data_IF_608430710016
#
_entry.id   IF_608430710016
#
_cell.length_a   1.000
_cell.length_b   1.000
_cell.length_c   1.000
_cell.angle_alpha   90.00
_cell.angle_beta   90.00
_cell.angle_gamma   90.00
#
_symmetry.space_group_name_H-M   'P 1'
#
loop_
_entity.id
_entity.type
_entity.pdbx_description
1 polymer ?
#
# COMPACT_ATOMS: atom_id res chain seq x y z
N UNK A 1 -67.68 16.22 -25.74
CA UNK A 1 -66.53 15.99 -25.03
C UNK A 1 -65.59 16.17 -26.32
N UNK A 2 -64.83 17.09 -26.42
CA UNK A 2 -64.10 16.80 -28.18
C UNK A 2 -62.83 16.23 -27.92
N UNK A 3 -62.66 15.48 -29.06
CA UNK A 3 -61.07 14.25 -29.29
C UNK A 3 -60.08 14.70 -28.46
N UNK A 4 -59.67 16.10 -28.36
CA UNK A 4 -58.59 16.49 -27.69
C UNK A 4 -58.47 16.16 -25.96
N UNK A 5 -60.00 15.90 -25.38
CA UNK A 5 -60.26 16.24 -23.82
C UNK A 5 -60.16 14.71 -23.79
N UNK A 6 -60.46 13.68 -24.38
CA UNK A 6 -60.20 11.84 -24.29
C UNK A 6 -58.71 11.74 -24.57
N UNK A 7 -58.21 12.44 -25.19
CA UNK A 7 -56.34 11.93 -25.19
C UNK A 7 -56.16 12.58 -24.06
N UNK A 8 -56.03 13.83 -24.19
CA UNK A 8 -55.40 14.38 -22.43
C UNK A 8 -55.55 13.30 -21.18
N UNK A 9 -56.88 13.07 -21.17
CA UNK A 9 -57.69 11.71 -19.85
C UNK A 9 -56.82 10.76 -19.78
N UNK A 10 -56.83 9.81 -20.77
CA UNK A 10 -55.94 9.10 -21.36
C UNK A 10 -54.66 8.84 -20.66
N UNK A 11 -53.81 10.20 -21.43
CA UNK A 11 -52.78 9.91 -21.34
C UNK A 11 -52.17 10.49 -19.84
N UNK A 12 -53.12 11.26 -18.85
CA UNK A 12 -52.47 11.31 -17.42
C UNK A 12 -52.91 9.70 -17.05
N UNK A 13 -53.88 8.87 -17.65
CA UNK A 13 -54.10 7.63 -16.79
C UNK A 13 -52.75 6.97 -16.79
N UNK A 14 -52.36 6.71 -17.97
CA UNK A 14 -51.40 6.47 -18.20
C UNK A 14 -49.93 6.78 -17.83
N UNK A 15 -50.02 7.97 -17.13
CA UNK A 15 -48.88 8.20 -16.36
C UNK A 15 -48.76 7.90 -14.67
N UNK A 16 -50.23 8.10 -14.15
CA UNK A 16 -50.74 7.04 -13.26
C UNK A 16 -50.46 6.12 -13.08
N UNK A 17 -50.49 5.27 -13.87
CA UNK A 17 -50.18 3.59 -14.19
C UNK A 17 -48.66 3.02 -14.02
N UNK A 18 -48.39 4.16 -15.10
CA UNK A 18 -46.59 3.64 -14.46
C UNK A 18 -45.88 4.60 -13.61
N UNK A 19 -46.60 5.80 -12.89
CA UNK A 19 -45.98 6.40 -11.97
C UNK A 19 -46.86 5.00 -10.42
N UNK A 20 -47.68 4.47 -10.23
CA UNK A 20 -47.63 3.50 -9.77
C UNK A 20 -47.24 1.62 -9.41
N UNK A 21 -46.87 1.75 -10.86
CA UNK A 21 -46.23 0.32 -11.16
C UNK A 21 -44.73 0.57 -10.80
N UNK A 22 -44.18 1.96 -11.02
CA UNK A 22 -42.80 2.52 -10.07
C UNK A 22 -42.71 2.23 -8.80
N UNK A 23 -44.33 2.77 -8.67
CA UNK A 23 -43.79 3.45 -7.04
C UNK A 23 -43.95 1.74 -6.36
N UNK A 24 -44.29 0.83 -6.55
CA UNK A 24 -44.74 -0.70 -6.33
C UNK A 24 -43.78 -1.64 -6.98
N UNK A 25 -42.59 -1.61 -8.13
CA UNK A 25 -41.49 -1.86 -8.40
C UNK A 25 -40.96 -1.25 -7.14
N UNK A 26 -40.59 0.01 -6.72
CA UNK A 26 -39.70 -0.06 -5.80
C UNK A 26 -40.19 -0.03 -4.41
N UNK A 27 -40.90 -0.53 -4.27
CA UNK A 27 -41.94 -0.67 -3.05
C UNK A 27 -41.63 -2.48 -2.76
N UNK A 28 -41.41 -3.18 -3.85
CA UNK A 28 -41.40 -4.74 -4.15
C UNK A 28 -40.27 -5.24 -3.82
N UNK A 29 -39.04 -4.08 -4.63
CA UNK A 29 -37.61 -4.21 -4.35
C UNK A 29 -37.26 -4.05 -2.33
N UNK A 30 -37.61 -3.53 -1.87
CA UNK A 30 -37.24 -3.39 -0.65
C UNK A 30 -38.65 -4.11 0.30
N UNK A 31 -38.16 -5.60 0.13
CA UNK A 31 -38.75 -6.09 1.70
C UNK A 31 -38.20 -5.71 2.61
N UNK A 32 -38.63 -5.08 3.72
CA UNK A 32 -38.05 -5.11 5.05
C UNK A 32 -36.57 -6.54 5.26
N UNK A 33 -35.84 -6.29 6.12
CA UNK A 33 -35.41 -7.60 6.86
C UNK A 33 -36.02 -8.35 7.85
N UNK A 34 -37.17 -7.17 8.32
CA UNK A 34 -37.70 -8.71 9.67
C UNK A 34 -38.61 -9.40 9.55
N UNK A 35 -38.31 -9.98 8.18
CA UNK A 35 -39.23 -11.78 7.90
C UNK A 35 -37.96 -12.69 7.70
N UNK A 36 -36.91 -12.64 7.79
CA UNK A 36 -35.97 -13.70 7.22
C UNK A 36 -35.26 -13.86 8.49
N UNK A 37 -35.70 -13.40 9.74
CA UNK A 37 -35.56 -14.58 10.77
C UNK A 37 -35.71 -15.87 11.29
N UNK A 38 -35.87 -16.95 10.23
CA UNK A 38 -35.57 -18.36 10.46
C UNK A 38 -33.86 -18.69 10.25
N UNK A 39 -32.98 -18.20 11.10
CA UNK A 39 -31.80 -18.41 11.11
C UNK A 39 -30.93 -20.01 10.72
N UNK A 40 -30.50 -20.72 9.23
CA UNK A 40 -29.35 -21.34 10.08
C UNK A 40 -28.46 -20.92 10.70
N UNK A 41 -27.98 -21.14 12.15
CA UNK A 41 -26.50 -20.92 12.24
C UNK A 41 -25.72 -20.96 11.79
N UNK A 42 -25.24 -20.43 11.28
CA UNK A 42 -23.60 -20.40 10.28
C UNK A 42 -22.62 -20.21 11.49
N UNK A 43 -22.22 -21.28 12.21
CA UNK A 43 -21.17 -20.83 13.38
C UNK A 43 -20.25 -20.05 13.09
N UNK A 44 -19.82 -19.30 14.42
CA UNK A 44 -18.98 -18.28 14.32
C UNK A 44 -17.62 -19.04 13.44
N UNK A 45 -16.68 -19.66 13.74
CA UNK A 45 -15.88 -20.42 13.18
C UNK A 45 -15.85 -20.20 11.51
N UNK A 46 -17.12 -20.57 10.49
CA UNK A 46 -17.31 -20.38 9.54
C UNK A 46 -17.43 -19.25 9.20
N UNK A 47 -17.80 -17.84 9.80
CA UNK A 47 -18.23 -16.38 9.46
C UNK A 47 -16.52 -16.06 9.62
N UNK A 48 -15.75 -16.32 10.75
CA UNK A 48 -14.11 -15.84 10.02
C UNK A 48 -13.74 -16.58 9.64
N UNK A 49 -13.70 -17.73 9.16
CA UNK A 49 -13.24 -18.27 8.16
C UNK A 49 -13.32 -17.18 6.29
N UNK A 50 -14.70 -17.17 6.59
CA UNK A 50 -14.77 -16.00 4.89
C UNK A 50 -14.13 -14.37 5.30
N UNK A 51 -14.34 -14.37 6.79
CA UNK A 51 -13.91 -13.03 7.06
C UNK A 51 -12.25 -12.50 6.56
N UNK A 52 -11.43 -13.99 7.20
CA UNK A 52 -10.05 -14.07 6.44
C UNK A 52 -9.46 -14.38 5.63
N UNK A 53 -10.90 -15.33 4.96
CA UNK A 53 -10.49 -15.26 3.16
C UNK A 53 -10.48 -14.05 2.19
N UNK A 54 -11.29 -12.96 2.31
CA UNK A 54 -11.72 -12.38 1.56
C UNK A 54 -11.72 -10.87 2.11
N UNK A 55 -11.93 -10.38 3.50
CA UNK A 55 -11.53 -9.34 4.22
C UNK A 55 -10.29 -8.98 4.90
N UNK A 56 -9.75 -10.02 5.61
CA UNK A 56 -8.44 -10.12 6.38
C UNK A 56 -7.31 -9.28 5.43
N UNK A 57 -7.11 -9.31 4.17
CA UNK A 57 -5.97 -8.74 3.40
C UNK A 57 -5.66 -7.38 3.33
N UNK A 58 -7.22 -6.71 3.42
CA UNK A 58 -7.40 -4.99 3.82
C UNK A 58 -7.26 -4.99 5.06
N UNK A 59 -8.38 -5.66 6.24
CA UNK A 59 -8.40 -5.17 7.27
C UNK A 59 -7.54 -5.81 8.69
N UNK A 60 -6.88 -6.33 7.84
CA UNK A 60 -6.06 -7.06 9.03
C UNK A 60 -7.13 -8.38 9.75
N UNK A 61 -6.32 -9.48 10.19
CA UNK A 61 -6.88 -11.19 10.61
C UNK A 61 -7.36 -10.71 11.79
N UNK A 62 -7.14 -9.95 12.68
CA UNK A 62 -7.99 -9.56 13.80
C UNK A 62 -8.84 -8.25 13.90
N UNK A 63 -8.91 -8.05 13.10
CA UNK A 63 -9.91 -6.38 12.71
C UNK A 63 -8.62 -5.26 12.96
N UNK A 64 -8.01 -5.20 12.75
CA UNK A 64 -6.68 -3.99 13.48
C UNK A 64 -7.05 -2.79 12.76
N UNK A 65 -7.77 -3.01 11.57
CA UNK A 65 -7.99 -1.52 10.75
C UNK A 65 -9.53 -0.85 11.23
N UNK A 66 -10.33 -1.67 12.18
CA UNK A 66 -11.28 -1.15 12.72
C UNK A 66 -11.29 -0.02 13.70
N UNK A 67 -10.28 0.35 13.94
CA UNK A 67 -9.84 1.06 15.02
C UNK A 67 -9.88 2.03 15.35
N UNK A 68 -10.86 2.67 14.39
CA UNK A 68 -11.82 4.25 15.01
C UNK A 68 -12.96 3.76 15.45
N UNK A 69 -13.08 4.16 16.84
CA UNK A 69 -13.84 3.74 17.36
C UNK A 69 -15.33 4.92 17.00
N UNK A 70 -15.21 6.17 16.88
CA UNK A 70 -16.25 7.28 16.16
C UNK A 70 -16.71 6.05 14.93
N UNK A 71 -16.13 5.45 13.90
CA UNK A 71 -16.68 5.23 12.52
C UNK A 71 -17.24 3.75 13.26
N UNK A 72 -17.46 3.38 14.14
CA UNK A 72 -17.91 2.01 14.98
C UNK A 72 -19.08 2.13 15.66
N UNK A 73 -19.07 3.13 16.23
CA UNK A 73 -19.86 4.13 17.45
C UNK A 73 -21.22 4.10 16.44
N UNK A 74 -20.55 5.18 15.51
CA UNK A 74 -21.61 5.76 14.70
C UNK A 74 -22.40 5.08 13.09
N UNK A 75 -21.67 3.26 13.39
CA UNK A 75 -22.33 2.55 11.96
C UNK A 75 -23.57 1.81 12.37
N UNK A 76 -23.98 1.41 12.34
CA UNK A 76 -25.63 0.52 12.24
C UNK A 76 -25.17 -1.30 11.63
N UNK A 77 -25.60 -2.31 11.86
CA UNK A 77 -25.00 -3.60 11.15
C UNK A 77 -25.66 -3.16 9.44
N UNK A 78 -26.89 -2.45 9.55
CA UNK A 78 -27.28 -2.25 7.73
C UNK A 78 -26.06 -1.28 7.42
N UNK A 79 -25.47 -0.33 8.04
CA UNK A 79 -24.26 0.73 7.53
C UNK A 79 -22.92 -0.04 6.95
N UNK A 80 -22.53 -1.61 8.07
CA UNK A 80 -21.81 -2.08 7.50
C UNK A 80 -22.22 -3.59 6.40
N UNK A 81 -23.36 -3.68 6.73
CA UNK A 81 -24.09 -4.39 5.28
C UNK A 81 -24.16 -3.91 4.50
N UNK A 82 -24.50 -2.63 3.78
CA UNK A 82 -24.41 -1.78 2.47
C UNK A 82 -22.75 -1.73 2.14
N UNK A 83 -21.97 -1.58 3.32
CA UNK A 83 -20.60 -1.30 2.90
C UNK A 83 -20.31 -2.63 2.10
N UNK A 84 -19.98 -3.85 3.00
CA UNK A 84 -19.70 -5.18 2.33
C UNK A 84 -20.71 -5.44 1.05
N UNK A 85 -21.83 -5.56 1.22
CA UNK A 85 -22.83 -5.50 -0.30
C UNK A 85 -22.02 -4.98 -1.16
N UNK A 86 -22.34 -3.58 -1.77
CA UNK A 86 -21.99 -2.89 -2.84
C UNK A 86 -20.63 -2.23 -2.89
N UNK A 87 -19.88 -2.90 -1.52
CA UNK A 87 -18.41 -1.72 -1.34
C UNK A 87 -18.09 -0.51 -1.46
N UNK A 88 -16.72 0.48 -1.16
CA UNK A 88 -17.13 1.34 -0.68
C UNK A 88 -15.46 1.68 -1.88
N UNK A 89 -16.07 2.32 -2.84
CA UNK A 89 -14.87 1.99 -4.30
C UNK A 89 -13.85 2.81 -4.33
N UNK A 90 -14.39 4.36 -3.91
CA UNK A 90 -13.33 5.56 -3.30
C UNK A 90 -12.36 5.18 -2.11
N UNK A 91 -13.17 4.06 -1.70
CA UNK A 91 -11.94 3.54 -0.72
C UNK A 91 -11.06 1.92 -0.38
N UNK A 92 -11.52 1.91 -2.16
CA UNK A 92 -10.98 0.78 -2.48
C UNK A 92 -11.43 -0.73 -2.23
N UNK A 93 -12.73 -0.68 -1.24
CA UNK A 93 -13.34 -1.72 -0.70
C UNK A 93 -14.44 -2.42 -2.27
N UNK A 94 -13.94 -3.30 -2.84
CA UNK A 94 -14.85 -3.88 -3.34
C UNK A 94 -16.13 -4.35 -3.19
N UNK A 95 -17.48 -4.37 -4.17
CA UNK A 95 -18.87 -4.97 -3.70
C UNK A 95 -18.71 -6.83 -3.69
N UNK A 96 -19.13 -7.04 -2.66
CA UNK A 96 -19.15 -8.63 -2.62
C UNK A 96 -20.72 -9.28 -2.88
N UNK A 97 -21.60 -8.65 -3.44
CA UNK A 97 -22.83 -8.83 -3.97
C UNK A 97 -23.39 -10.14 -4.38
N UNK A 98 -22.01 -10.62 -5.46
CA UNK A 98 -21.95 -11.30 -6.17
C UNK A 98 -20.78 -12.77 -5.85
N UNK A 99 -20.44 -12.35 -4.34
CA UNK A 99 -19.73 -13.40 -3.87
C UNK A 99 -20.25 -13.83 -2.50
N UNK A 100 -21.00 -13.56 -1.95
CA UNK A 100 -22.20 -14.06 -0.73
C UNK A 100 -23.66 -13.42 -0.90
N UNK A 101 -24.03 -14.35 -0.07
CA UNK A 101 -26.14 -14.17 -0.16
C UNK A 101 -25.99 -12.61 0.94
N UNK A 102 -26.93 -12.51 1.23
CA UNK A 102 -27.35 -11.39 2.11
C UNK A 102 -27.32 -11.61 3.36
N UNK A 103 -27.67 -13.27 4.00
CA UNK A 103 -27.56 -13.73 4.83
C UNK A 103 -25.99 -13.96 5.04
N UNK A 104 -25.18 -13.99 4.46
CA UNK A 104 -23.57 -14.12 4.87
C UNK A 104 -23.07 -12.98 5.15
N UNK A 105 -23.46 -11.95 4.33
CA UNK A 105 -23.23 -10.64 4.54
C UNK A 105 -23.40 -9.56 5.73
N UNK A 106 -24.53 -10.18 6.26
CA UNK A 106 -25.28 -9.79 7.30
C UNK A 106 -24.39 -10.57 8.41
N UNK A 107 -23.82 -11.61 8.39
CA UNK A 107 -23.49 -12.51 9.43
C UNK A 107 -21.83 -11.50 9.47
N UNK A 108 -21.26 -11.25 8.07
CA UNK A 108 -19.70 -10.83 8.49
C UNK A 108 -19.94 -9.30 9.22
N UNK A 109 -21.03 -8.90 8.99
CA UNK A 109 -21.20 -7.39 9.56
C UNK A 109 -21.48 -7.32 10.77
N UNK A 110 -22.04 -7.93 11.01
CA UNK A 110 -21.79 -8.87 13.15
C UNK A 110 -21.24 -9.42 13.29
N UNK A 111 -20.45 -9.98 12.88
CA UNK A 111 -19.28 -10.51 13.45
C UNK A 111 -18.22 -9.91 13.41
N UNK A 112 -17.89 -8.50 12.49
CA UNK A 112 -16.88 -7.35 12.53
C UNK A 112 -17.38 -6.73 13.75
N UNK A 113 -18.42 -6.16 13.72
CA UNK A 113 -18.87 -5.33 14.70
C UNK A 113 -19.05 -5.73 15.87
N UNK A 114 -19.25 -7.29 16.25
CA UNK A 114 -18.98 -7.80 17.87
C UNK A 114 -17.60 -7.98 18.35
N UNK A 115 -16.55 -8.37 17.07
CA UNK A 115 -14.99 -8.62 17.35
C UNK A 115 -14.36 -7.69 17.37
N UNK A 116 -14.46 -6.32 16.94
CA UNK A 116 -13.74 -5.18 16.89
C UNK A 116 -13.35 -5.11 18.69
N UNK A 117 -12.29 -4.83 18.50
CA UNK A 117 -11.25 -4.64 20.34
C UNK A 117 -12.36 -3.41 20.62
N UNK A 118 -12.95 -2.98 21.92
CA UNK A 118 -12.92 -1.45 22.53
C UNK A 118 -11.94 -1.26 22.95
N UNK A 119 -10.78 -1.62 22.91
CA UNK A 119 -9.68 -1.06 24.17
C UNK A 119 -8.64 -1.29 23.05
N UNK A 120 -7.92 -0.29 22.18
CA UNK A 120 -6.86 -0.77 21.22
C UNK A 120 -5.66 -0.45 22.02
N UNK A 121 -5.31 0.49 23.31
CA UNK A 121 -4.17 1.06 23.69
C UNK A 121 -3.79 0.13 24.50
N UNK A 122 -4.11 -1.07 24.92
CA UNK A 122 -2.99 -2.04 25.12
C UNK A 122 -2.36 -3.20 24.42
N UNK A 123 -2.10 -3.27 23.68
CA UNK A 123 -1.30 -4.26 22.56
C UNK A 123 0.05 -4.06 22.80
N UNK A 124 0.82 -4.95 23.68
CA UNK A 124 2.36 -5.28 23.81
C UNK A 124 2.42 -5.44 22.71
N UNK A 125 3.74 -5.88 22.02
CA UNK A 125 4.24 -6.31 21.35
C UNK A 125 4.61 -7.92 21.80
N UNK A 126 3.62 -8.50 20.62
CA UNK A 126 3.44 -10.23 20.69
C UNK A 126 4.53 -10.69 20.74
N UNK A 127 5.70 -10.33 20.90
CA UNK A 127 7.38 -11.22 20.73
C UNK A 127 8.13 -10.81 21.69
N UNK A 128 8.81 -10.97 22.50
CA UNK A 128 9.78 -10.79 24.02
C UNK A 128 11.31 -10.05 22.80
N UNK A 129 11.64 -9.27 23.64
CA UNK A 129 13.00 -8.45 22.98
C UNK A 129 14.09 -8.96 23.38
N UNK A 130 14.09 -10.37 24.33
CA UNK A 130 15.15 -10.63 25.66
C UNK A 130 15.45 -12.15 24.25
N UNK A 131 14.77 -12.70 23.56
CA UNK A 131 14.82 -13.87 22.69
C UNK A 131 15.87 -13.99 21.40
N UNK A 132 16.70 -14.81 21.74
CA UNK A 132 17.95 -14.83 20.98
C UNK A 132 16.77 -15.40 19.44
N UNK A 133 16.78 -14.82 18.28
CA UNK A 133 16.01 -15.29 17.13
C UNK A 133 17.06 -16.07 16.44
N UNK A 134 16.99 -17.83 15.96
CA UNK A 134 17.42 -18.66 15.07
C UNK A 134 17.12 -18.03 13.66
N UNK A 135 17.85 -17.98 12.97
CA UNK A 135 17.02 -18.15 10.90
C UNK A 135 18.26 -19.13 10.96
N UNK A 136 17.93 -19.48 9.78
CA UNK A 136 18.68 -20.71 8.95
C UNK A 136 20.19 -20.50 9.01
N UNK A 137 20.93 -19.01 8.67
CA UNK A 137 22.23 -18.61 8.71
C UNK A 137 22.62 -18.18 9.66
N UNK A 138 21.89 -17.11 10.71
CA UNK A 138 22.44 -15.85 11.27
C UNK A 138 21.43 -16.19 12.41
N UNK A 139 21.71 -15.71 13.71
CA UNK A 139 21.14 -15.69 15.41
C UNK A 139 21.19 -14.36 15.14
N UNK A 140 20.34 -13.17 15.79
CA UNK A 140 19.88 -12.43 16.48
C UNK A 140 19.08 -12.13 17.61
N UNK A 141 19.60 -10.90 18.29
CA UNK A 141 18.65 -10.48 19.49
C UNK A 141 17.86 -9.07 18.82
N UNK A 142 16.24 -9.24 18.77
CA UNK A 142 15.33 -8.18 18.98
C UNK A 142 15.76 -7.06 19.78
N UNK A 143 16.26 -5.95 19.80
CA UNK A 143 15.91 -4.66 20.43
C UNK A 143 15.14 -3.54 19.76
N UNK A 144 14.09 -3.46 20.71
CA UNK A 144 13.16 -2.24 20.34
C UNK A 144 13.74 -0.81 20.61
N UNK A 145 13.91 -0.58 19.74
CA UNK A 145 14.30 1.29 19.53
C UNK A 145 13.42 1.90 19.70
N UNK A 146 12.20 2.36 19.06
CA UNK A 146 10.70 3.16 18.68
C UNK A 146 9.97 2.69 19.07
N UNK A 147 8.92 2.73 20.01
CA UNK A 147 7.33 2.85 20.26
C UNK A 147 6.37 3.62 20.19
N UNK A 148 5.21 3.33 19.85
CA UNK A 148 4.37 4.05 20.21
C UNK A 148 3.97 5.31 18.83
N UNK A 149 4.43 4.90 17.84
CA UNK A 149 4.15 5.07 16.57
C UNK A 149 3.19 4.40 15.75
N UNK A 150 2.32 5.32 15.10
CA UNK A 150 0.68 5.07 14.44
C UNK A 150 1.12 3.81 13.19
N UNK A 151 1.72 4.43 12.20
CA UNK A 151 1.91 3.88 10.73
C UNK A 151 3.59 4.62 10.41
N UNK A 152 4.60 3.85 10.73
CA UNK A 152 5.90 4.34 10.33
C UNK A 152 6.33 3.85 9.02
N UNK A 153 6.09 5.19 8.39
CA UNK A 153 6.15 4.39 6.87
C UNK A 153 7.50 4.06 6.04
N UNK A 154 8.31 5.41 6.46
CA UNK A 154 9.85 5.31 5.76
C UNK A 154 10.41 5.76 7.49
N UNK A 155 12.02 5.50 6.84
CA UNK A 155 12.88 5.43 8.00
C UNK A 155 14.45 5.77 7.28
N UNK A 156 15.03 6.81 7.59
CA UNK A 156 16.26 7.15 7.08
C UNK A 156 16.95 7.48 8.60
N UNK A 157 18.85 7.40 8.20
CA UNK A 157 19.22 7.94 9.18
C UNK A 157 20.52 9.11 9.05
N UNK A 158 20.62 9.95 9.70
CA UNK A 158 21.36 11.03 9.44
C UNK A 158 23.07 10.50 9.99
N UNK A 159 23.82 11.32 9.33
CA UNK A 159 25.70 11.04 9.32
C UNK A 159 25.71 11.21 11.37
N UNK A 160 24.82 11.72 11.79
CA UNK A 160 24.86 11.81 13.62
C UNK A 160 23.91 10.73 14.07
N UNK A 161 24.09 10.34 13.29
CA UNK A 161 23.32 8.52 13.96
C UNK A 161 21.67 8.57 14.74
N UNK A 162 21.22 10.26 14.20
CA UNK A 162 20.01 10.02 14.62
C UNK A 162 18.99 9.60 13.45
N UNK A 163 17.96 9.61 13.60
CA UNK A 163 16.87 8.46 12.55
C UNK A 163 15.50 9.80 12.41
N UNK A 164 15.04 9.64 11.25
CA UNK A 164 14.31 10.36 10.87
C UNK A 164 12.72 9.31 10.46
N UNK A 165 12.04 9.52 10.81
CA UNK A 165 10.51 8.72 10.87
C UNK A 165 9.81 9.22 10.08
N UNK A 166 9.02 8.89 8.86
CA UNK A 166 7.60 9.23 8.00
C UNK A 166 6.86 8.63 9.19
N UNK A 167 5.67 9.45 9.43
CA UNK A 167 4.24 8.77 9.73
C UNK A 167 3.41 9.34 8.93
N UNK A 168 2.76 8.10 8.24
CA UNK A 168 1.51 8.26 7.15
C UNK A 168 0.28 9.15 7.59
N UNK A 169 0.23 9.54 8.68
CA UNK A 169 -0.63 10.86 8.90
C UNK A 169 0.12 12.31 9.11
N UNK A 170 1.23 12.01 8.35
CA UNK A 170 1.64 13.40 7.86
C UNK A 170 2.28 14.26 9.09
N UNK A 171 3.20 12.94 9.52
CA UNK A 171 4.27 14.08 10.92
C UNK A 171 5.34 13.05 9.95
N UNK A 172 6.25 14.33 10.48
CA UNK A 172 8.09 13.99 9.95
C UNK A 172 8.36 14.10 11.41
N UNK A 173 8.91 13.11 12.05
CA UNK A 173 10.06 12.63 13.27
C UNK A 173 11.33 12.16 13.06
N UNK A 174 12.17 13.25 14.22
CA UNK A 174 13.46 12.73 14.24
C UNK A 174 13.27 12.27 15.82
N UNK A 175 14.36 11.11 15.87
CA UNK A 175 14.90 10.39 17.26
C UNK A 175 15.86 10.34 17.51
N UNK A 176 16.02 11.34 18.13
CA UNK A 176 17.44 10.92 18.59
C UNK A 176 17.48 10.84 20.66
N UNK A 177 18.36 10.26 20.94
CA UNK A 177 18.61 9.79 22.41
C UNK A 177 17.43 9.38 23.13
N UNK A 178 16.81 8.56 22.66
CA UNK A 178 15.66 8.31 23.03
C UNK A 178 14.44 8.99 23.36
N UNK A 179 14.46 9.79 22.33
CA UNK A 179 13.45 11.36 22.11
C UNK A 179 12.96 10.97 20.63
N UNK A 180 11.64 11.46 20.75
CA UNK A 180 10.57 11.46 19.41
C UNK A 180 10.80 13.25 19.26
N UNK A 181 10.93 13.94 18.44
CA UNK A 181 11.05 15.05 18.35
C UNK A 181 10.36 16.10 16.95
N UNK A 182 8.97 16.30 16.74
CA UNK A 182 8.31 16.63 15.62
C UNK A 182 9.38 17.60 14.35
N UNK A 183 9.36 17.59 13.27
CA UNK A 183 9.57 18.32 12.56
C UNK A 183 8.70 18.89 11.83
N UNK A 184 8.96 20.26 11.78
CA UNK A 184 8.14 21.25 11.36
C UNK A 184 8.28 21.73 9.34
N UNK A 185 6.91 22.05 8.82
CA UNK A 185 7.15 22.77 7.81
C UNK A 185 7.24 21.70 6.42
N UNK A 186 6.29 20.63 6.79
CA UNK A 186 5.23 19.47 6.06
C UNK A 186 4.64 20.52 4.72
N UNK A 187 4.81 20.18 3.60
CA UNK A 187 3.59 20.40 2.91
C UNK A 187 1.90 20.08 3.01
N UNK A 188 1.37 20.63 2.72
CA UNK A 188 -0.29 19.95 2.64
C UNK A 188 -0.37 18.44 1.96
N UNK A 189 -0.50 17.99 3.00
CA UNK A 189 -1.09 16.72 2.82
C UNK A 189 -1.90 15.58 3.03
N UNK A 190 -2.18 15.01 1.91
CA UNK A 190 -3.59 14.35 1.57
C UNK A 190 -3.34 13.07 2.91
N UNK A 191 -3.36 12.89 3.78
CA UNK A 191 -3.05 11.22 4.83
C UNK A 191 -5.01 11.18 4.74
N UNK A 192 -4.92 9.97 3.98
CA UNK A 192 -6.46 9.56 3.64
C UNK A 192 -6.06 8.02 3.79
N UNK A 193 -6.78 7.17 3.43
CA UNK A 193 -6.60 5.23 3.70
C UNK A 193 -5.29 4.94 3.28
N UNK A 194 -4.73 4.98 2.06
CA UNK A 194 -3.07 4.40 2.16
C UNK A 194 -2.46 5.50 1.72
N UNK A 195 -3.23 7.16 1.51
CA UNK A 195 -1.88 8.36 1.10
C UNK A 195 -1.52 8.47 2.59
N UNK A 196 -0.60 9.44 2.46
CA UNK A 196 -0.33 10.41 3.56
C UNK A 196 1.29 11.12 3.28
N UNK A 197 2.41 11.30 4.71
CA UNK A 197 3.72 10.95 3.87
C UNK A 197 3.92 9.40 4.37
N UNK A 198 5.15 9.27 2.92
CA UNK A 198 5.35 7.79 2.61
C UNK A 198 6.77 8.00 3.02
N UNK A 199 7.98 7.75 1.87
CA UNK A 199 9.03 7.72 2.34
C UNK A 199 9.95 8.53 2.58
N UNK A 200 11.23 8.15 2.37
CA UNK A 200 12.49 9.34 2.90
C UNK A 200 13.61 8.72 2.62
N UNK A 201 14.33 10.02 2.31
CA UNK A 201 15.89 8.86 1.29
C UNK A 201 16.61 10.66 1.84
N UNK A 202 17.57 10.17 2.22
CA UNK A 202 18.48 11.22 1.98
C UNK A 202 19.66 11.30 0.95
N UNK A 203 20.06 12.40 0.25
CA UNK A 203 21.07 12.51 -0.98
C UNK A 203 22.01 11.69 -0.53
N UNK A 204 22.85 11.20 -1.77
CA UNK A 204 23.74 10.42 -1.39
C UNK A 204 25.19 11.17 -0.95
N UNK A 205 25.11 12.63 -1.10
CA UNK A 205 25.65 13.18 -0.69
C UNK A 205 25.25 14.13 0.20
N UNK A 206 24.25 13.76 1.01
CA UNK A 206 23.88 14.47 2.34
C UNK A 206 25.07 15.51 3.13
N UNK A 207 26.11 15.11 3.44
CA UNK A 207 26.90 15.52 4.10
C UNK A 207 27.28 17.21 3.53
N UNK A 208 27.59 16.52 2.55
CA UNK A 208 28.09 18.30 1.42
C UNK A 208 26.73 19.75 1.17
N UNK A 209 25.56 18.76 1.01
CA UNK A 209 24.15 19.41 0.48
C UNK A 209 23.69 19.40 1.40
N UNK A 210 23.09 18.60 2.15
CA UNK A 210 21.85 18.49 3.14
C UNK A 210 20.55 18.15 2.52
N UNK A 211 20.54 17.15 1.61
CA UNK A 211 19.12 17.08 1.23
C UNK A 211 18.47 16.53 1.30
N UNK A 212 17.43 16.05 1.89
CA UNK A 212 16.75 14.94 2.48
C UNK A 212 15.08 15.23 1.39
N UNK A 213 14.93 14.06 0.73
CA UNK A 213 13.70 13.70 -0.03
C UNK A 213 12.99 13.24 0.64
N UNK A 214 11.20 13.35 0.11
CA UNK A 214 10.44 12.46 1.09
C UNK A 214 9.36 12.86 -0.23
N UNK A 215 8.79 11.54 -0.50
CA UNK A 215 7.32 11.31 -1.12
C UNK A 215 6.21 11.38 0.21
N UNK A 216 5.34 11.97 -0.78
CA UNK A 216 3.83 11.84 -0.29
C UNK A 216 2.20 12.55 -1.11
N UNK A 217 1.31 12.08 -0.49
CA UNK A 217 0.10 12.17 -1.28
C UNK A 217 -0.18 13.63 -1.32
N UNK A 218 -0.08 14.58 -2.47
CA UNK A 218 -0.09 15.62 -2.46
C UNK A 218 -2.02 16.15 -2.93
N UNK A 219 -2.74 17.13 -2.06
CA UNK A 219 -3.99 16.94 -2.53
C UNK A 219 -4.02 18.25 -3.52
N UNK A 220 -4.88 17.87 -3.95
CA UNK A 220 -5.54 18.29 -5.57
C UNK A 220 -6.04 20.02 -5.63
N UNK A 221 -5.26 21.12 -6.12
CA UNK A 221 -6.11 22.50 -6.09
C UNK A 221 -6.97 22.44 -6.34
N UNK A 222 -7.75 21.40 -7.43
CA UNK A 222 -8.73 21.72 -7.68
C UNK A 222 -10.36 20.56 -6.79
N UNK A 223 -9.47 19.56 -6.60
CA UNK A 223 -10.63 19.06 -5.79
C UNK A 223 -9.79 18.50 -4.38
N UNK A 224 -9.71 19.10 -3.35
CA UNK A 224 -8.79 18.46 -2.08
C UNK A 224 -8.73 16.85 -1.49
N UNK A 225 -10.15 16.41 -2.13
CA UNK A 225 -10.11 14.85 -1.56
C UNK A 225 -9.66 13.75 -2.74
N UNK A 226 -9.57 14.56 -3.88
CA UNK A 226 -8.41 14.10 -5.25
C UNK A 226 -6.96 14.13 -4.96
N UNK A 227 -5.88 13.36 -5.17
CA UNK A 227 -4.59 13.74 -5.60
C UNK A 227 -3.74 12.60 -6.12
N UNK A 228 -2.57 12.74 -5.86
CA UNK A 228 -1.18 12.12 -6.82
C UNK A 228 0.15 12.40 -5.93
N UNK A 229 0.53 11.04 -5.91
CA UNK A 229 2.31 10.99 -5.28
C UNK A 229 2.75 12.04 -5.82
N UNK A 230 3.50 13.17 -5.24
CA UNK A 230 4.61 14.18 -5.26
C UNK A 230 5.62 13.93 -4.48
N UNK A 231 6.71 14.03 -4.90
CA UNK A 231 8.42 14.21 -4.25
C UNK A 231 9.10 15.70 -4.09
N UNK A 232 9.60 15.65 -2.83
CA UNK A 232 9.82 17.29 -2.40
C UNK A 232 11.41 16.72 -1.82
N UNK A 233 11.90 17.61 -2.26
CA UNK A 233 13.34 17.43 -1.24
C UNK A 233 13.46 19.11 -0.89
N UNK A 234 14.12 19.01 1.00
CA UNK A 234 14.41 20.28 1.74
C UNK A 234 15.36 20.00 2.20
N UNK A 235 15.54 20.71 3.03
CA UNK A 235 17.03 20.99 4.45
C UNK A 235 16.24 20.88 5.59
N UNK A 236 17.16 20.34 6.54
CA UNK A 236 16.30 20.51 8.04
C UNK A 236 17.46 21.42 8.74
N UNK A 237 16.75 22.77 9.17
CA UNK A 237 17.53 23.36 10.11
C UNK A 237 16.95 23.17 11.15
N UNK A 238 17.59 22.79 12.64
CA UNK A 238 17.05 22.32 13.91
C UNK A 238 15.65 21.89 13.93
N UNK A 239 14.43 21.97 13.97
CA UNK A 239 13.34 21.03 13.67
C UNK A 239 12.51 21.41 12.66
N UNK A 240 12.63 22.21 11.57
CA UNK A 240 12.04 22.74 10.78
C UNK A 240 12.51 22.49 9.47
N UNK A 241 11.97 21.98 8.30
CA UNK A 241 12.11 22.04 6.98
C UNK A 241 12.56 23.53 6.38
N UNK A 242 13.63 23.74 5.42
CA UNK A 242 13.85 24.63 5.26
C UNK A 242 13.93 24.46 3.57
N UNK A 243 14.05 25.61 2.48
CA UNK A 243 14.45 25.26 0.63
C UNK A 243 13.61 24.47 0.60
N UNK A 244 12.82 24.45 0.57
CA UNK A 244 11.85 23.25 -0.02
C UNK A 244 11.54 23.29 -1.45
N UNK A 245 11.60 21.94 -2.08
CA UNK A 245 11.49 22.21 -3.67
C UNK A 245 10.63 21.18 -3.93
N UNK A 246 9.26 21.06 -4.40
CA UNK A 246 8.75 20.18 -5.39
C UNK A 246 9.67 19.92 -7.01
N UNK A 247 10.42 18.32 -6.87
CA UNK A 247 10.66 18.04 -7.69
C UNK A 247 10.17 17.49 -8.62
N UNK A 248 9.07 16.68 -8.02
CA UNK A 248 8.28 15.94 -9.25
C UNK A 248 6.77 15.60 -8.28
N UNK A 249 5.92 15.90 -9.51
CA UNK A 249 3.89 16.35 -9.25
C UNK A 249 3.52 15.06 -9.95
N UNK A 250 3.09 14.23 -9.37
CA UNK A 250 2.23 12.89 -10.34
C UNK A 250 1.07 13.28 -11.27
N UNK A 251 0.76 12.88 -12.30
CA UNK A 251 -0.49 13.04 -12.89
C UNK A 251 -1.09 11.80 -13.82
N UNK A 252 -2.33 11.61 -14.20
CA UNK A 252 -3.51 12.88 -13.27
C UNK A 252 -3.59 12.36 -12.00
N UNK A 253 -4.14 13.66 -10.95
CA UNK A 253 -4.79 13.41 -9.45
C UNK A 253 -5.88 12.53 -9.58
N UNK A 254 -6.06 11.57 -8.84
CA UNK A 254 -7.13 10.54 -8.89
C UNK A 254 -7.91 10.86 -7.37
N UNK A 255 -8.91 10.60 -7.01
CA UNK A 255 -10.08 10.69 -6.44
C UNK A 255 -10.30 9.29 -5.65
N UNK A 256 -9.21 8.44 -6.05
CA UNK A 256 -9.10 7.04 -5.69
C UNK A 256 -8.04 7.13 -4.51
N UNK A 257 -8.15 6.91 -3.04
CA UNK A 257 -7.32 6.59 -1.98
C UNK A 257 -6.56 5.95 -1.84
N UNK A 258 -6.11 4.64 -2.72
CA UNK A 258 -5.33 3.57 -2.89
C UNK A 258 -4.20 3.58 -3.82
N UNK A 259 -3.20 2.66 -3.32
CA UNK A 259 -2.08 2.78 -4.53
C UNK A 259 -1.08 4.13 -4.88
N UNK A 260 -0.46 4.37 -3.87
CA UNK A 260 0.06 5.77 -4.01
C UNK A 260 1.35 5.25 -4.50
N UNK A 261 1.85 4.04 -4.25
CA UNK A 261 3.38 3.33 -4.29
C UNK A 261 3.92 4.07 -2.70
N UNK A 262 4.80 4.83 -2.56
CA UNK A 262 6.02 5.02 -3.13
C UNK A 262 7.32 4.82 -1.93
N UNK A 263 8.28 4.12 -2.88
CA UNK A 263 9.34 3.60 -2.13
C UNK A 263 10.72 4.79 -2.69
N UNK A 264 11.77 5.53 -2.12
CA UNK A 264 12.59 6.09 -2.92
C UNK A 264 14.18 5.46 -3.31
N UNK A 265 14.89 5.53 -4.20
CA UNK A 265 15.96 5.02 -4.07
C UNK A 265 16.74 5.79 -4.88
N UNK A 266 17.78 6.26 -4.11
CA UNK A 266 19.27 6.61 -5.39
C UNK A 266 19.65 5.38 -5.59
N UNK A 267 20.76 5.34 -7.15
CA UNK A 267 21.11 4.54 -7.73
C UNK A 267 22.78 5.54 -7.56
N UNK A 268 23.78 4.70 -8.13
CA UNK A 268 24.84 4.71 -8.29
C UNK A 268 25.52 6.19 -9.24
N UNK A 269 24.66 6.70 -9.68
CA UNK A 269 24.98 7.50 -10.59
C UNK A 269 24.39 9.10 -10.33
N UNK A 270 22.97 9.01 -9.46
CA UNK A 270 23.15 9.55 -8.49
C UNK A 270 21.24 9.86 -8.95
N UNK A 271 21.29 9.19 -9.88
CA UNK A 271 19.30 9.33 -10.61
C UNK A 271 18.47 8.70 -9.19
N UNK A 272 17.61 9.74 -8.49
CA UNK A 272 16.26 8.93 -7.83
C UNK A 272 14.93 8.15 -8.55
N UNK A 273 15.04 6.91 -7.94
CA UNK A 273 14.07 5.90 -8.72
C UNK A 273 12.90 5.76 -7.89
N UNK A 274 11.63 5.56 -8.17
CA UNK A 274 10.36 5.86 -7.40
C UNK A 274 9.21 5.11 -8.25
N UNK A 275 8.23 4.42 -7.48
CA UNK A 275 7.17 3.80 -8.08
C UNK A 275 5.54 4.50 -7.87
N UNK A 276 4.84 4.65 -8.47
CA UNK A 276 3.26 5.14 -8.28
C UNK A 276 2.69 4.11 -8.97
N UNK A 277 1.51 3.86 -7.87
CA UNK A 277 0.87 2.72 -8.15
C UNK A 277 -0.29 3.32 -9.22
N UNK A 278 -1.26 2.34 -9.79
CA UNK A 278 -2.32 2.59 -10.52
C UNK A 278 -3.75 3.24 -10.11
N UNK A 279 -3.43 4.12 -9.16
CA UNK A 279 -4.08 5.17 -8.12
C UNK A 279 -5.73 4.06 -8.91
N UNK A 280 -6.21 3.29 -8.93
CA UNK A 280 -7.42 2.61 -9.12
C UNK A 280 -8.02 2.61 -10.52
N UNK A 281 -7.02 3.50 -11.74
CA UNK A 281 -8.02 2.89 -12.56
C UNK A 281 -6.90 2.01 -14.03
N UNK A 282 -7.31 0.97 -13.14
CA UNK A 282 -6.57 -0.04 -13.26
C UNK A 282 -6.24 -0.81 -15.25
N UNK A 283 -7.44 -0.57 -15.88
CA UNK A 283 -7.64 -0.98 -16.82
C UNK A 283 -7.19 0.19 -18.10
N UNK A 284 -6.79 1.24 -17.62
CA UNK A 284 -5.99 2.58 -18.30
C UNK A 284 -4.48 2.74 -17.66
N UNK A 285 -4.81 3.19 -16.83
CA UNK A 285 -2.90 3.71 -16.24
C UNK A 285 -2.15 2.92 -16.58
N UNK A 286 -2.36 1.86 -15.32
CA UNK A 286 -0.63 0.68 -16.15
C UNK A 286 -0.49 0.98 -17.87
N UNK A 287 -0.88 0.62 -18.85
CA UNK A 287 -0.66 0.17 -20.05
C UNK A 287 -0.57 1.21 -20.75
N UNK A 288 -0.75 2.55 -20.77
CA UNK A 288 -0.83 3.72 -21.13
C UNK A 288 0.76 4.48 -20.91
N UNK A 289 1.51 5.33 -21.47
CA UNK A 289 2.38 5.98 -20.82
C UNK A 289 1.85 8.00 -21.30
N UNK A 290 0.81 8.05 -21.33
CA UNK A 290 0.75 9.32 -21.12
C UNK A 290 0.23 10.01 -19.75
N UNK A 291 -0.10 9.28 -18.69
CA UNK A 291 0.58 9.29 -17.31
C UNK A 291 1.34 8.88 -16.51
N UNK A 292 1.77 9.33 -15.51
CA UNK A 292 2.63 8.81 -14.20
C UNK A 292 2.21 7.63 -13.37
N UNK A 293 0.92 7.17 -13.72
CA UNK A 293 0.38 6.12 -12.50
C UNK A 293 0.57 4.59 -13.03
N UNK A 294 0.83 3.53 -12.29
CA UNK A 294 1.60 2.33 -12.84
C UNK A 294 2.38 2.20 -13.36
N UNK A 295 3.09 3.19 -12.82
CA UNK A 295 4.97 3.33 -13.43
C UNK A 295 6.20 3.29 -12.40
N UNK A 296 7.19 2.50 -12.93
CA UNK A 296 8.49 3.15 -12.27
C UNK A 296 9.14 4.58 -12.79
N UNK A 297 9.60 5.73 -12.12
CA UNK A 297 10.16 6.40 -12.58
C UNK A 297 11.67 6.76 -12.75
N UNK A 298 12.61 7.77 -13.06
CA UNK A 298 13.61 7.79 -12.67
C UNK A 298 13.91 9.41 -13.66
N UNK A 299 14.20 9.46 -12.49
CA UNK A 299 14.48 11.40 -12.31
C UNK A 299 15.91 11.59 -11.64
N UNK A 300 16.59 13.19 -12.33
CA UNK A 300 17.88 13.36 -11.77
C UNK A 300 17.61 14.25 -9.88
N UNK A 301 18.18 13.88 -9.27
CA UNK A 301 17.83 14.64 -7.75
C UNK A 301 17.55 15.95 -8.11
N UNK A 302 17.44 16.69 -9.09
CA UNK A 302 16.43 18.18 -8.91
C UNK A 302 15.39 17.82 -10.09
N UNK A 303 14.82 16.51 -10.19
CA UNK A 303 13.54 16.87 -10.79
C UNK A 303 13.41 16.60 -12.53
N UNK A 304 15.18 17.34 -13.06
CA UNK A 304 14.89 17.12 -14.38
C UNK A 304 14.58 15.87 -14.76
N UNK A 305 14.86 15.58 -16.10
CA UNK A 305 14.86 14.18 -17.12
C UNK A 305 15.86 13.46 -17.48
N UNK A 306 16.57 12.81 -17.40
CA UNK A 306 17.91 12.24 -17.85
C UNK A 306 17.24 11.97 -19.58
N UNK A 307 18.64 12.35 -20.43
CA UNK A 307 18.17 11.80 -21.84
C UNK A 307 18.51 10.32 -21.85
N UNK A 308 18.49 9.76 -21.26
CA UNK A 308 18.62 8.44 -21.73
C UNK A 308 17.88 7.36 -21.41
N UNK A 309 16.43 8.14 -20.15
CA UNK A 309 15.22 7.64 -19.96
C UNK A 309 14.81 6.98 -21.32
N UNK A 310 13.94 5.64 -21.17
CA UNK A 310 13.64 5.05 -22.63
C UNK A 310 12.57 5.70 -22.99
N UNK A 311 11.87 6.59 -22.43
CA UNK A 311 10.29 7.13 -23.49
C UNK A 311 10.79 8.85 -23.45
N UNK A 312 11.56 9.51 -23.32
CA UNK A 312 12.16 10.58 -23.04
C UNK A 312 12.00 11.11 -24.77
N UNK A 313 12.03 10.40 -25.63
CA UNK A 313 11.77 10.86 -27.00
C UNK A 313 10.15 10.60 -27.42
N UNK A 314 9.46 9.66 -26.74
CA UNK A 314 8.21 9.17 -27.49
C UNK A 314 7.22 10.09 -27.25
N UNK A 315 6.31 10.48 -28.48
CA UNK A 315 5.48 11.44 -28.66
C UNK A 315 4.22 11.35 -27.53
N UNK A 316 3.98 12.19 -26.54
CA UNK A 316 3.02 11.92 -25.78
C UNK A 316 3.20 10.98 -24.42
N UNK A 317 4.35 10.36 -24.36
CA UNK A 317 4.82 9.84 -23.09
C UNK A 317 5.47 10.51 -22.05
N UNK A 318 5.03 10.60 -20.78
CA UNK A 318 5.60 11.27 -19.90
C UNK A 318 7.07 10.38 -19.72
N UNK A 319 7.99 11.69 -20.25
CA UNK A 319 9.73 11.15 -20.14
C UNK A 319 10.29 11.01 -18.85
N UNK A 320 9.56 10.74 -17.81
CA UNK A 320 10.08 10.17 -16.39
C UNK A 320 9.90 8.56 -16.37
N UNK A 321 9.10 7.83 -17.20
CA UNK A 321 8.87 6.80 -17.30
C UNK A 321 9.99 5.95 -17.36
N UNK A 322 10.56 5.21 -16.51
CA UNK A 322 11.22 3.75 -17.01
C UNK A 322 10.87 2.64 -17.08
N UNK A 323 10.00 2.41 -16.42
CA UNK A 323 9.07 1.06 -16.88
C UNK A 323 7.52 1.18 -16.73
N UNK A 324 6.75 0.33 -17.42
CA UNK A 324 5.25 0.58 -17.10
C UNK A 324 4.49 -0.87 -16.92
N UNK A 325 3.37 -1.01 -16.82
CA UNK A 325 3.06 -2.41 -16.30
C UNK A 325 2.61 -2.53 -15.11
N UNK A 326 2.67 -1.47 -13.85
CA UNK A 326 2.84 -1.68 -12.61
C UNK A 326 1.08 -1.06 -11.67
N UNK A 327 1.07 -2.34 -10.86
CA UNK A 327 -0.06 -2.12 -9.96
C UNK A 327 0.11 -1.09 -8.92
N UNK A 328 1.09 -1.53 -7.68
CA UNK A 328 1.57 -0.91 -6.63
C UNK A 328 2.65 -1.00 -6.09
N UNK A 329 3.46 -0.18 -6.68
CA UNK A 329 5.12 -0.66 -6.43
C UNK A 329 4.98 0.25 -4.76
N UNK A 330 5.72 -0.89 -3.50
CA UNK A 330 5.92 -0.45 -2.39
C UNK A 330 7.33 -0.90 -1.78
N UNK A 331 8.19 -1.20 -2.50
CA UNK A 331 9.37 -1.55 -2.16
C UNK A 331 10.55 -1.03 -3.34
N UNK A 332 11.70 -0.54 -2.91
CA UNK A 332 12.32 -0.34 -4.28
C UNK A 332 13.63 -0.44 -3.33
N UNK A 333 14.75 -1.24 -3.56
CA UNK A 333 16.04 -1.22 -3.61
C UNK A 333 16.84 -1.64 -4.61
N UNK A 334 18.14 -0.83 -4.25
CA UNK A 334 19.64 -1.60 -5.51
C UNK A 334 19.97 -2.70 -4.98
N UNK A 335 20.68 -3.31 -5.70
CA UNK A 335 21.26 -3.95 -5.54
C UNK A 335 22.98 -3.71 -5.49
N UNK A 336 23.60 -3.67 -4.57
CA UNK A 336 24.92 -3.19 -4.36
C UNK A 336 26.17 -3.65 -5.03
N UNK A 337 26.37 -4.61 -5.89
CA UNK A 337 27.48 -5.51 -6.55
C UNK A 337 26.93 -4.60 -7.84
N UNK A 338 25.87 -5.25 -8.57
CA UNK A 338 25.68 -5.04 -10.27
C UNK A 338 24.53 -3.16 -10.42
N UNK A 339 24.51 -2.66 -9.30
CA UNK A 339 23.31 -1.41 -9.37
C UNK A 339 21.98 -1.85 -9.87
N UNK A 340 21.70 -2.40 -10.12
CA UNK A 340 20.41 -3.03 -11.07
C UNK A 340 19.19 -2.71 -9.57
N UNK A 341 17.81 -2.22 -10.08
CA UNK A 341 16.80 -1.47 -9.05
C UNK A 341 15.78 -2.92 -9.33
N UNK A 342 15.72 -3.20 -8.26
CA UNK A 342 14.60 -3.89 -7.65
C UNK A 342 13.47 -3.96 -7.10
N UNK A 343 12.04 -4.35 -7.64
CA UNK A 343 11.03 -4.00 -6.49
C UNK A 343 9.67 -4.76 -6.28
N UNK A 344 9.23 -4.73 -5.18
CA UNK A 344 8.15 -5.53 -5.01
C UNK A 344 6.93 -4.92 -5.43
N UNK A 345 6.03 -5.03 -5.69
CA UNK A 345 4.82 -4.97 -5.79
C UNK A 345 3.29 -5.50 -5.05
N UNK A 346 2.63 -4.60 -4.42
CA UNK A 346 1.78 -5.76 -4.40
C UNK A 346 0.35 -6.02 -6.26
N UNK A 347 0.01 -7.33 -6.23
CA UNK A 347 -1.09 -7.83 -6.32
C UNK A 347 -2.75 -7.31 -5.95
N UNK A 348 -3.28 -8.42 -6.49
CA UNK A 348 -4.87 -8.22 -5.79
C UNK A 348 -4.92 -9.33 -4.98
N UNK A 349 -5.82 -9.99 -4.88
CA UNK A 349 -5.67 -11.54 -4.26
C UNK A 349 -5.06 -12.40 -4.85
N UNK A 350 -3.47 -12.88 -4.38
CA UNK A 350 -2.53 -13.22 -5.01
C UNK A 350 -1.81 -12.85 -5.96
N UNK A 351 -0.79 -12.92 -6.59
CA UNK A 351 -0.18 -12.60 -7.56
C UNK A 351 0.70 -11.10 -6.98
N UNK A 352 1.34 -10.74 -5.74
CA UNK A 352 2.03 -9.98 -5.27
C UNK A 352 3.40 -10.27 -6.02
N UNK A 353 4.53 -9.59 -6.22
CA UNK A 353 5.85 -9.40 -7.59
C UNK A 353 6.84 -9.20 -6.65
N UNK A 354 7.96 -9.58 -7.21
CA UNK A 354 9.14 -9.28 -7.11
C UNK A 354 10.10 -8.96 -8.03
N UNK A 355 10.34 -7.66 -8.65
CA UNK A 355 10.56 -7.82 -10.16
C UNK A 355 12.13 -7.21 -10.16
N UNK A 356 12.79 -7.11 -11.15
CA UNK A 356 14.10 -6.46 -11.71
C UNK A 356 14.05 -5.21 -12.32
N UNK A 357 14.19 -4.58 -12.56
CA UNK A 357 13.68 -3.25 -13.43
C UNK A 357 14.39 -2.89 -14.38
N UNK A 358 13.74 -3.13 -15.75
CA UNK A 358 14.12 -3.04 -17.33
C UNK A 358 13.95 -1.78 -17.65
N UNK A 359 14.44 -0.98 -18.65
CA UNK A 359 14.24 -0.41 -19.39
C UNK A 359 13.23 -0.25 -20.13
N UNK A 360 12.20 0.67 -20.52
CA UNK A 360 11.13 0.29 -21.37
C UNK A 360 10.45 -0.57 -21.64
N UNK A 361 10.13 -1.76 -20.48
CA UNK A 361 9.53 -2.77 -20.37
C UNK A 361 8.17 -2.86 -19.65
N UNK A 362 7.28 -3.34 -20.20
CA UNK A 362 6.18 -3.75 -19.85
C UNK A 362 6.14 -4.93 -18.50
N UNK A 363 5.65 -4.76 -17.84
CA UNK A 363 5.30 -5.74 -16.82
C UNK A 363 3.90 -6.34 -16.57
N UNK A 364 2.81 -6.01 -17.36
CA UNK A 364 2.05 -6.44 -17.53
C UNK A 364 0.50 -6.49 -17.32
N UNK A 365 0.78 -5.48 -15.95
CA UNK A 365 -0.72 -5.34 -15.38
C UNK A 365 -1.60 -4.59 -16.04
N UNK A 366 -2.74 -4.74 -15.99
CA UNK A 366 -3.63 -5.99 -15.77
C UNK A 366 -3.82 -7.11 -16.89
N UNK A 367 -3.25 -6.99 -17.78
CA UNK A 367 -3.19 -8.05 -18.59
C UNK A 367 -2.65 -9.63 -18.49
N UNK A 368 -1.29 -8.94 -17.62
CA UNK A 368 -0.81 -10.58 -16.94
C UNK A 368 -1.38 -10.46 -15.80
N UNK A 369 -1.43 -11.15 -15.00
CA UNK A 369 -1.66 -11.37 -13.18
C UNK A 369 -1.66 -13.15 -13.09
N UNK A 370 -0.79 -13.17 -11.73
CA UNK A 370 -1.09 -13.70 -11.07
C UNK A 370 -2.10 -14.40 -10.08
N UNK A 371 -2.75 -13.10 -9.71
CA UNK A 371 -3.77 -12.94 -8.51
C UNK A 371 -5.29 -13.04 -9.06
N UNK A 372 -6.38 -12.63 -8.36
CA UNK A 372 -7.75 -12.67 -8.98
C UNK A 372 -7.99 -11.60 -8.39
N UNK A 373 -9.64 -11.16 -8.51
CA UNK A 373 -10.33 -9.84 -7.76
C UNK A 373 -10.70 -10.47 -6.27
N UNK A 374 -10.75 -9.17 -5.01
CA UNK A 374 -10.52 -9.55 -4.11
C UNK A 374 -12.35 -10.70 -3.61
N UNK A 375 -13.09 -10.15 -4.89
CA UNK A 375 -14.69 -11.11 -4.65
C UNK A 375 -14.29 -12.41 -4.95
N UNK A 376 -13.24 -12.56 -5.66
CA UNK A 376 -13.07 -14.15 -6.25
C UNK A 376 -13.07 -14.41 -7.53
N UNK A 377 -13.58 -12.94 -8.60
CA UNK A 377 -13.80 -13.31 -9.79
C UNK A 377 -12.72 -13.00 -10.51
N UNK A 378 -12.37 -13.88 -11.70
CA UNK A 378 -10.85 -13.71 -12.58
C UNK A 378 -11.20 -12.74 -13.22
N UNK A 379 -10.34 -11.39 -13.17
CA UNK A 379 -10.27 -10.52 -14.81
C UNK A 379 -9.32 -10.66 -15.34
N UNK A 380 -8.43 -11.88 -15.31
CA UNK A 380 -7.83 -12.46 -16.45
C UNK A 380 -7.02 -13.89 -16.28
N UNK A 381 -6.95 -14.44 -17.05
CA UNK A 381 -6.45 -15.64 -17.06
C UNK A 381 -5.23 -16.11 -17.50
N UNK A 382 -4.83 -14.72 -18.01
CA UNK A 382 -3.21 -14.66 -18.80
C UNK A 382 -2.33 -14.77 -17.37
N UNK A 383 -1.42 -15.40 -17.04
CA UNK A 383 -0.52 -15.35 -17.13
C UNK A 383 0.80 -14.09 -17.13
N UNK A 384 0.88 -15.33 -18.46
CA UNK A 384 1.97 -14.81 -19.95
C UNK A 384 1.98 -14.05 -20.70
N UNK A 385 2.30 -13.56 -21.39
CA UNK A 385 1.95 -12.74 -22.71
C UNK A 385 3.39 -12.33 -23.63
N UNK A 386 3.53 -12.73 -24.59
CA UNK A 386 4.73 -11.94 -25.55
C UNK A 386 4.86 -10.01 -25.63
N UNK A 387 5.93 -10.12 -25.15
CA UNK A 387 5.96 -8.32 -24.61
C UNK A 387 5.84 -7.70 -23.04
N UNK A 388 5.58 -8.96 -22.50
CA UNK A 388 5.79 -8.89 -21.09
C UNK A 388 6.37 -9.13 -20.28
N UNK A 389 7.20 -8.53 -19.24
CA UNK A 389 8.24 -9.31 -18.33
C UNK A 389 7.16 -10.01 -17.22
N UNK A 390 7.94 -11.01 -16.52
CA UNK A 390 7.39 -11.91 -15.79
C UNK A 390 8.55 -11.59 -14.52
N UNK A 391 7.91 -11.63 -13.10
CA UNK A 391 8.20 -11.67 -12.36
C UNK A 391 9.79 -12.71 -11.67
N UNK A 392 10.46 -12.23 -11.08
CA UNK A 392 11.52 -12.85 -10.80
C UNK A 392 10.51 -14.15 -9.85
N UNK A 393 10.15 -13.82 -8.65
CA UNK A 393 8.87 -14.67 -7.92
C UNK A 393 7.36 -14.33 -7.87
N UNK A 394 6.43 -14.32 -7.79
CA UNK A 394 5.43 -14.25 -6.81
C UNK A 394 5.15 -15.12 -6.30
N UNK A 395 3.77 -14.38 -5.02
CA UNK A 395 3.71 -14.86 -3.82
C UNK A 395 1.93 -15.10 -4.41
N UNK A 396 1.26 -16.27 -4.21
CA UNK A 396 -0.05 -16.46 -3.92
C UNK A 396 -0.04 -17.64 -2.87
N UNK A 397 -0.73 -17.64 -1.51
CA UNK A 397 -1.64 -15.79 -1.02
C UNK A 397 -0.51 -14.43 -1.16
N UNK A 398 -1.26 -13.55 -1.51
CA UNK A 398 -0.76 -12.72 -1.16
C UNK A 398 -0.25 -11.93 -0.01
N UNK A 399 1.34 -11.69 0.23
CA UNK A 399 2.11 -11.14 1.93
C UNK A 399 1.19 -9.53 1.94
N UNK A 400 1.69 -8.62 0.53
CA UNK A 400 1.54 -7.57 1.11
C UNK A 400 2.94 -6.71 1.09
N UNK A 401 3.85 -7.39 0.04
CA UNK A 401 5.38 -6.99 0.58
C UNK A 401 5.08 -5.42 0.13
N UNK A 402 6.33 -5.32 1.35
CA UNK A 402 6.63 -3.57 1.33
C UNK A 402 8.17 -3.17 1.17
N UNK A 403 7.98 -1.99 1.99
CA UNK A 403 9.86 -1.76 1.96
C UNK A 403 11.08 -3.16 2.26
N UNK A 404 11.52 -2.51 1.05
CA UNK A 404 12.61 -3.95 1.13
C UNK A 404 14.10 -3.41 0.82
N UNK A 405 15.08 -4.26 1.39
CA UNK A 405 16.52 -4.07 1.03
C UNK A 405 17.35 -5.08 1.20
N UNK A 406 18.53 -4.58 0.07
CA UNK A 406 19.60 -5.68 -0.06
C UNK A 406 20.43 -5.99 1.04
N UNK A 407 20.74 -7.15 1.89
CA UNK A 407 21.51 -6.79 2.90
C UNK A 407 23.38 -6.97 2.33
N UNK A 408 23.86 -4.98 3.11
CA UNK A 408 24.66 -4.75 2.39
C UNK A 408 26.17 -4.56 3.59
N UNK A 409 25.95 -5.58 4.61
CA UNK A 409 26.53 -5.18 6.00
C UNK A 409 27.15 -6.16 6.12
N UNK A 410 28.13 -5.96 6.74
CA UNK A 410 29.64 -7.33 7.29
C UNK A 410 28.80 -7.66 8.46
N UNK A 411 27.60 -6.96 9.40
CA UNK A 411 27.32 -7.51 10.33
C UNK A 411 26.72 -8.98 10.38
N UNK A 412 26.16 -9.32 8.76
CA UNK A 412 25.61 -10.09 8.48
C UNK A 412 26.03 -10.84 7.83
N UNK A 413 27.57 -11.60 7.71
CA UNK A 413 27.86 -12.00 6.61
C UNK A 413 27.22 -13.29 5.81
N UNK A 414 26.00 -13.99 6.72
CA UNK A 414 25.62 -14.71 5.76
C UNK A 414 24.62 -14.83 5.18
N UNK A 415 24.41 -13.07 5.36
CA UNK A 415 23.08 -12.54 4.26
C UNK A 415 23.27 -11.70 3.45
N UNK A 416 24.64 -11.65 3.41
CA UNK A 416 25.19 -10.78 2.12
C UNK A 416 25.04 -10.63 0.94
N UNK A 417 24.13 -9.38 0.07
CA UNK A 417 23.22 -9.87 -1.34
C UNK A 417 22.14 -10.31 -0.87
N UNK A 418 21.69 -10.99 0.10
CA UNK A 418 19.93 -11.32 0.31
C UNK A 418 19.41 -9.91 0.07
N UNK A 419 18.21 -10.43 -0.11
CA UNK A 419 16.85 -9.21 -0.03
C UNK A 419 16.03 -9.49 1.28
N UNK A 420 16.04 -8.63 1.90
CA UNK A 420 14.49 -8.51 2.99
C UNK A 420 13.59 -7.92 2.55
N UNK A 421 12.68 -8.37 2.72
CA UNK A 421 10.89 -7.91 2.12
C UNK A 421 9.98 -8.07 3.19
N UNK A 422 9.61 -6.58 3.71
CA UNK A 422 8.34 -6.04 4.78
C UNK A 422 7.25 -7.12 3.86
N UNK A 423 6.55 -7.58 5.06
CA UNK A 423 5.10 -8.30 4.61
C UNK A 423 4.11 -8.15 6.14
N UNK A 424 3.85 -6.98 4.95
CA UNK A 424 2.10 -6.16 6.09
C UNK A 424 1.03 -6.86 6.04
N UNK A 425 0.34 -7.75 5.36
CA UNK A 425 -0.57 -9.22 5.07
C UNK A 425 0.18 -10.33 6.40
N UNK A 426 1.07 -10.52 6.16
CA UNK A 426 1.59 -12.42 7.18
C UNK A 426 2.32 -11.89 7.85
N UNK A 427 2.46 -10.44 8.03
CA UNK A 427 3.25 -10.02 9.32
C UNK A 427 4.66 -10.32 9.99
N UNK A 428 5.37 -10.44 8.30
CA UNK A 428 6.67 -11.25 9.34
C UNK A 428 7.98 -10.51 7.79
N UNK A 429 9.20 -10.40 8.50
CA UNK A 429 9.97 -10.40 7.39
C UNK A 429 10.84 -11.62 6.19
N UNK A 430 10.30 -11.66 4.93
CA UNK A 430 11.03 -12.60 3.78
C UNK A 430 12.28 -12.47 3.50
N UNK A 431 13.04 -13.38 3.96
CA UNK A 431 14.86 -13.24 3.71
C UNK A 431 14.68 -14.05 1.98
N UNK A 432 14.90 -13.14 1.05
CA UNK A 432 15.51 -13.50 0.39
C UNK A 432 16.61 -14.42 -0.64
N UNK A 433 17.43 -15.25 -0.58
CA UNK A 433 18.63 -15.73 -1.04
C UNK A 433 18.56 -16.08 -2.92
N UNK A 434 19.86 -14.97 -3.45
CA UNK A 434 19.66 -15.09 -4.78
C UNK A 434 21.03 -15.74 -4.80
N UNK A 435 21.23 -16.27 -6.31
CA UNK A 435 22.39 -16.96 -7.31
C UNK A 435 22.25 -16.22 -8.58
N UNK A 436 23.19 -14.86 -8.64
CA UNK A 436 22.86 -14.55 -9.98
C UNK A 436 21.01 -13.72 -9.86
N UNK A 437 20.39 -13.50 -10.32
CA UNK A 437 18.85 -12.98 -10.61
C UNK A 437 17.84 -14.56 -9.89
N UNK A 438 18.32 -15.15 -10.10
CA UNK A 438 17.40 -16.82 -9.70
C UNK A 438 16.91 -16.38 -8.20
N UNK A 439 15.99 -16.51 -7.23
CA UNK A 439 15.66 -16.95 -6.08
C UNK A 439 16.16 -18.64 -5.80
N UNK A 440 17.55 -19.29 -4.66
CA UNK A 440 17.08 -20.20 -4.18
C UNK A 440 17.27 -20.45 -2.97
N UNK A 441 16.77 -19.92 -2.01
CA UNK A 441 16.22 -20.08 -0.85
C UNK A 441 14.86 -18.87 -0.54
N UNK A 442 13.95 -19.09 0.23
CA UNK A 442 13.34 -18.02 0.66
C UNK A 442 13.22 -18.42 2.29
N UNK A 443 12.87 -17.69 3.14
CA UNK A 443 13.42 -17.71 4.92
C UNK A 443 12.29 -16.78 5.23
N UNK A 444 11.30 -17.25 5.98
CA UNK A 444 10.06 -15.78 7.17
C UNK A 444 11.16 -15.79 8.65
N UNK A 445 11.55 -14.71 8.31
CA UNK A 445 11.98 -13.84 9.71
C UNK A 445 10.63 -13.26 10.84
N UNK A 446 11.35 -13.50 11.83
CA UNK A 446 9.98 -12.24 12.62
C UNK A 446 8.25 -12.52 12.88
N UNK A 447 8.48 -13.84 12.43
CA UNK A 447 6.47 -14.36 12.22
C UNK A 447 5.79 -13.67 13.49
N UNK A 448 4.79 -13.21 13.32
CA UNK A 448 3.87 -12.45 14.18
C UNK A 448 4.40 -11.21 14.88
N UNK A 449 5.62 -10.46 14.73
CA UNK A 449 6.12 -9.23 14.56
C UNK A 449 5.00 -8.13 14.54
N UNK A 450 4.18 -8.06 13.66
CA UNK A 450 3.09 -6.93 13.31
C UNK A 450 3.08 -7.04 11.64
N UNK A 451 2.34 -6.08 11.34
CA UNK A 451 2.46 -5.02 9.95
C UNK A 451 3.77 -4.80 9.49
N UNK A 452 4.81 -5.38 9.02
CA UNK A 452 5.54 -5.18 8.54
C UNK A 452 5.88 -3.85 7.55
N UNK A 453 6.03 -3.26 7.67
CA UNK A 453 5.91 -1.73 6.67
C UNK A 453 7.37 -1.63 6.13
N UNK A 454 8.51 -1.13 6.77
CA UNK A 454 9.98 -1.47 5.97
C UNK A 454 10.74 -1.91 6.61
N UNK A 455 11.95 -1.79 6.25
CA UNK A 455 13.25 -2.66 6.12
C UNK A 455 14.46 -1.81 5.99
N UNK A 456 15.59 -1.57 7.00
CA UNK A 456 16.30 -0.25 6.32
C UNK A 456 17.81 -1.01 7.17
N UNK A 457 18.63 -0.63 6.28
CA UNK A 457 20.11 -1.01 6.92
C UNK A 457 20.95 0.31 7.33
N UNK A 458 21.27 0.66 8.44
CA UNK A 458 21.89 1.79 8.87
C UNK A 458 23.07 2.40 8.61
N UNK A 459 23.85 3.13 8.43
CA UNK A 459 25.05 3.49 8.08
C UNK A 459 25.89 2.37 8.93
N UNK A 460 25.93 2.49 10.25
CA UNK A 460 26.53 1.00 11.12
C UNK A 460 26.48 -0.05 10.81
N UNK A 461 25.64 -0.25 9.87
CA UNK A 461 25.21 -1.81 9.17
C UNK A 461 23.83 -2.62 10.18
N UNK A 462 23.19 -1.96 10.53
CA UNK A 462 22.55 -2.79 11.54
C UNK A 462 21.38 -2.81 10.81
N UNK A 463 20.51 -3.91 10.46
CA UNK A 463 18.89 -4.02 10.26
C UNK A 463 17.90 -3.54 11.14
N UNK A 464 17.09 -2.37 10.73
CA UNK A 464 15.80 -2.16 11.43
C UNK A 464 14.63 -2.23 10.64
N UNK A 465 13.46 -2.91 11.39
CA UNK A 465 12.20 -3.08 10.86
C UNK A 465 11.29 -2.65 11.31
N UNK A 466 10.47 -1.67 10.83
CA UNK A 466 9.52 -0.95 11.32
C UNK A 466 7.83 -1.62 10.84
N UNK A 467 7.08 -2.21 12.04
CA UNK A 467 5.73 -2.40 11.99
C UNK A 467 4.74 -1.16 12.15
N UNK A 468 3.64 -2.08 11.86
CA UNK A 468 2.30 -0.80 11.96
C UNK A 468 1.37 -1.84 13.17
N UNK A 469 0.74 -0.64 13.90
CA UNK A 469 -0.22 -1.62 14.84
C UNK A 469 -0.15 -2.74 15.32
N UNK A 470 0.71 -2.24 16.75
CA UNK A 470 1.19 -0.78 16.93
C UNK A 470 2.36 -0.49 16.52
N UNK A 471 2.29 0.82 16.08
CA UNK A 471 3.81 1.06 15.33
C UNK A 471 4.78 1.04 16.50
N UNK A 472 6.03 0.69 15.69
CA UNK A 472 6.93 0.49 16.39
C UNK A 472 8.04 0.41 15.52
N UNK A 473 9.31 0.37 15.97
CA UNK A 473 10.68 -0.05 15.07
C UNK A 473 11.72 -0.85 16.01
N UNK A 474 12.26 -1.49 15.44
CA UNK A 474 13.21 -2.64 16.48
C UNK A 474 14.65 -2.98 15.70
N UNK A 475 15.59 -3.41 15.75
CA UNK A 475 16.42 -3.42 15.73
C UNK A 475 17.12 -4.80 15.96
N UNK A 476 17.63 -5.54 15.06
CA UNK A 476 18.34 -6.90 14.67
C UNK A 476 19.76 -6.74 14.96
N UNK A 477 19.75 -7.35 16.27
CA UNK A 477 21.64 -7.42 17.03
C UNK A 477 21.95 -8.85 16.81
N UNK A 478 22.76 -8.71 15.42
CA UNK A 478 23.47 -10.35 15.10
C UNK A 478 24.02 -11.02 16.59
N UNK A 479 24.00 -11.80 16.45
CA UNK A 479 24.88 -12.85 18.03
C UNK A 479 25.92 -14.01 17.01
N UNK A 480 26.92 -13.63 17.98
CA UNK A 480 27.99 -14.62 17.12
C UNK A 480 27.81 -16.12 17.72
#
# INVERSE_FOLDING_TARGET
MSKSTTKIVITLFILLIVSFALYSWIKSGYTKPEKALAMKNSSVPEVREQYINYCAGCHGENLERFDKSEWMDARTDDAAFRSIKFGVEEMGMPAFQDAFTDEEILALAKYIRSEVPKDHTKRKPAFSTERVVQSDKQKFIIDTIVDGLNVPWGMEFLPNGDMLISERSGILYRFSNGQLTKIEGLPDILAVNQGGLLDLRLHPQYEQNGWLYFAYSEPSKENKKAGNTSIMRARISGNKLVDQEQIFDGKPDSPKTYHWGCKLQFDKEGYLWFGIGDRGERDVNPQTLENHNGKIHRIHDDGSIPQDNPFVNTEGAMPSIYSYGHRNPQGTSMHPETGEIWITEHGPKGGDELNLIKAGVNYGWPVISYGINYDGTIFTDITHKKGMEQPIIYWDPSIAPCGMTFVDSNRYPEWKNNILVGALRAKYVERIELEGNKVIAQERLLEGIGRVRNVEISPDGYIYVAAEKPGFIVKLLPVN
#
